data_IF_577132728367
#
_entry.id   IF_577132728367
#
_cell.length_a   1.000
_cell.length_b   1.000
_cell.length_c   1.000
_cell.angle_alpha   90.00
_cell.angle_beta   90.00
_cell.angle_gamma   90.00
#
_symmetry.space_group_name_H-M   'P 1'
#
loop_
_entity.id
_entity.type
_entity.pdbx_description
1 polymer ?
#
# COMPACT_ATOMS: atom_id res chain seq x y z
N UNK A 1 -14.71 -59.42 0.58
CA UNK A 1 -14.36 -59.83 -0.56
C UNK A 1 -14.81 -58.41 -1.07
N UNK A 2 -14.66 -57.12 -0.76
CA UNK A 2 -15.01 -55.42 -1.04
C UNK A 2 -14.24 -54.82 -2.02
N UNK A 3 -14.81 -55.05 -2.83
CA UNK A 3 -14.68 -53.80 -3.95
C UNK A 3 -14.44 -52.69 -4.15
N UNK A 4 -13.03 -52.00 -3.80
CA UNK A 4 -12.86 -50.39 -3.88
C UNK A 4 -13.26 -49.68 -5.09
N UNK A 5 -13.94 -49.31 -5.33
CA UNK A 5 -14.50 -48.19 -6.92
C UNK A 5 -14.06 -47.08 -6.75
N UNK A 6 -12.82 -46.99 -7.67
CA UNK A 6 -12.30 -45.77 -7.46
C UNK A 6 -12.99 -45.03 -8.64
N UNK A 7 -13.10 -43.56 -8.08
CA UNK A 7 -13.99 -42.21 -8.74
C UNK A 7 -12.60 -41.92 -9.94
N UNK A 8 -13.56 -41.88 -11.45
CA UNK A 8 -13.22 -41.26 -12.39
C UNK A 8 -12.35 -39.35 -12.21
N UNK A 9 -10.92 -39.40 -12.55
CA UNK A 9 -10.73 -38.13 -12.83
C UNK A 9 -10.91 -37.83 -13.97
N UNK A 10 -11.82 -36.34 -13.81
CA UNK A 10 -12.13 -35.76 -15.25
C UNK A 10 -10.86 -34.87 -15.13
N UNK A 11 -10.41 -34.73 -16.94
CA UNK A 11 -8.97 -33.67 -16.84
C UNK A 11 -10.10 -32.13 -16.73
N UNK A 12 -9.27 -31.08 -15.99
CA UNK A 12 -9.52 -30.25 -15.44
C UNK A 12 -8.53 -29.32 -17.83
N UNK A 13 -9.60 -29.11 -18.00
CA UNK A 13 -9.18 -28.39 -19.80
C UNK A 13 -8.80 -26.95 -19.19
N UNK A 14 -7.28 -26.92 -19.30
CA UNK A 14 -6.99 -25.62 -19.18
C UNK A 14 -7.07 -24.82 -20.33
N UNK A 15 -8.19 -23.93 -19.93
CA UNK A 15 -8.36 -22.93 -21.12
C UNK A 15 -7.40 -21.70 -21.24
N UNK A 16 -7.59 -21.37 -22.29
CA UNK A 16 -6.20 -20.37 -22.39
C UNK A 16 -6.00 -19.38 -21.20
N UNK A 17 -4.92 -20.03 -20.76
CA UNK A 17 -4.36 -18.84 -19.83
C UNK A 17 -3.63 -17.62 -20.79
N UNK A 18 -4.73 -16.47 -20.21
CA UNK A 18 -4.41 -14.69 -20.39
C UNK A 18 -2.47 -14.88 -20.66
N UNK A 19 -2.19 -14.45 -21.78
CA UNK A 19 -0.79 -15.29 -22.14
C UNK A 19 -0.43 -13.33 -20.94
N UNK A 20 0.91 -13.48 -20.65
CA UNK A 20 1.10 -12.92 -20.14
C UNK A 20 2.50 -11.14 -20.96
N UNK A 21 1.35 -10.45 -21.28
CA UNK A 21 2.81 -9.50 -22.39
C UNK A 21 3.76 -9.03 -21.53
N UNK A 22 5.07 -9.00 -22.22
CA UNK A 22 5.88 -7.94 -21.73
C UNK A 22 5.99 -7.06 -21.79
N UNK A 23 4.91 -6.61 -21.25
CA UNK A 23 4.34 -4.59 -20.76
C UNK A 23 4.47 -4.87 -18.90
N UNK A 24 4.97 -3.67 -18.79
CA UNK A 24 5.33 -3.52 -17.36
C UNK A 24 3.61 -3.48 -16.29
N UNK A 25 3.28 -4.05 -15.62
CA UNK A 25 2.54 -4.13 -14.80
C UNK A 25 2.06 -2.42 -14.08
N UNK A 26 1.11 -1.78 -14.89
CA UNK A 26 0.88 -0.45 -13.44
C UNK A 26 0.31 -0.42 -12.42
N UNK A 27 0.00 -1.40 -11.61
CA UNK A 27 -0.54 -1.56 -10.45
C UNK A 27 -1.79 -1.60 -10.66
N UNK A 28 -2.60 -1.28 -9.07
CA UNK A 28 -3.89 -0.80 -8.83
C UNK A 28 -4.37 0.69 -9.20
N UNK A 29 -5.03 0.98 -9.66
CA UNK A 29 -5.02 2.13 -10.00
C UNK A 29 -6.99 2.67 -9.94
N UNK A 30 -7.13 3.87 -10.04
CA UNK A 30 -8.58 4.66 -10.05
C UNK A 30 -9.87 3.85 -10.96
N UNK A 31 -9.22 3.00 -11.94
CA UNK A 31 -10.02 2.42 -13.07
C UNK A 31 -10.21 1.08 -12.34
N UNK A 32 -9.51 0.48 -11.36
CA UNK A 32 -9.87 -1.15 -10.76
C UNK A 32 -10.50 -0.30 -9.88
N UNK A 33 -10.65 0.31 -8.99
CA UNK A 33 -11.22 0.95 -8.11
C UNK A 33 -11.45 2.00 -7.74
N UNK A 34 -11.95 3.07 -7.90
CA UNK A 34 -12.69 4.35 -7.80
C UNK A 34 -12.15 5.10 -6.47
N UNK A 35 -12.05 4.29 -5.25
CA UNK A 35 -11.95 4.93 -3.91
C UNK A 35 -9.95 4.63 -4.05
N UNK A 36 -9.49 4.32 -4.40
CA UNK A 36 -7.77 4.09 -4.78
C UNK A 36 -7.58 5.48 -5.24
N UNK A 37 -8.23 6.43 -5.89
CA UNK A 37 -7.86 7.72 -5.88
C UNK A 37 -7.83 8.50 -4.64
N UNK A 38 -8.69 8.56 -4.06
CA UNK A 38 -9.15 9.27 -2.63
C UNK A 38 -7.58 8.44 -1.59
N UNK A 39 -7.91 6.88 -1.42
CA UNK A 39 -6.89 6.63 -1.01
C UNK A 39 -5.20 7.32 -0.85
N UNK A 40 -4.68 6.95 -2.22
CA UNK A 40 -3.69 7.76 -2.40
C UNK A 40 -3.50 9.56 -2.34
N UNK A 41 -4.76 10.04 -2.42
CA UNK A 41 -4.11 11.13 -1.81
C UNK A 41 -4.30 11.26 -0.59
N UNK A 42 -4.76 10.94 0.60
CA UNK A 42 -4.66 11.19 1.85
C UNK A 42 -3.97 10.09 2.58
N UNK A 43 -2.96 9.37 1.70
CA UNK A 43 -2.15 8.33 2.72
C UNK A 43 -0.95 8.92 2.59
N UNK A 44 -0.56 8.93 3.77
CA UNK A 44 0.94 9.45 4.15
C UNK A 44 2.06 8.07 4.33
N UNK A 45 1.79 7.56 4.04
CA UNK A 45 2.00 5.98 4.44
C UNK A 45 3.08 5.80 2.61
N UNK A 46 4.22 4.90 2.57
CA UNK A 46 4.56 4.81 1.52
C UNK A 46 4.15 2.92 0.99
N UNK A 47 3.76 2.28 2.20
CA UNK A 47 3.47 1.31 1.88
C UNK A 47 2.39 0.72 3.70
N UNK A 48 1.29 -0.23 3.49
CA UNK A 48 0.36 -0.96 4.57
C UNK A 48 0.43 -2.15 4.23
N UNK A 49 -0.46 -2.75 5.67
CA UNK A 49 -0.86 -4.44 5.36
C UNK A 49 -0.25 -4.77 6.34
N UNK A 50 0.83 -4.23 7.10
CA UNK A 50 1.43 -5.21 7.67
C UNK A 50 0.80 -5.58 9.31
N UNK A 51 1.59 -6.70 9.77
CA UNK A 51 0.51 -7.02 11.36
C UNK A 51 0.50 -5.95 12.33
N UNK A 52 -0.53 -5.88 13.17
CA UNK A 52 -0.72 -4.83 13.97
C UNK A 52 0.87 -4.55 15.46
N UNK A 53 1.10 -3.45 15.46
CA UNK A 53 2.91 -3.56 16.18
C UNK A 53 2.46 -4.19 17.46
N UNK A 54 1.26 -4.18 18.56
CA UNK A 54 1.25 -4.57 19.79
C UNK A 54 1.46 -6.22 19.78
N UNK A 55 0.65 -6.77 18.23
CA UNK A 55 0.95 -8.24 18.32
C UNK A 55 2.77 -8.41 18.07
N UNK A 56 3.16 -7.75 17.00
CA UNK A 56 4.71 -7.75 16.66
C UNK A 56 5.35 -7.86 17.91
N UNK A 57 5.14 -6.50 19.23
CA UNK A 57 5.76 -7.05 20.52
C UNK A 57 5.71 -7.97 21.10
N UNK A 58 4.49 -8.30 21.13
CA UNK A 58 4.16 -9.37 22.11
C UNK A 58 4.54 -11.03 21.37
N UNK A 59 5.05 -11.03 19.94
CA UNK A 59 5.58 -12.24 19.29
C UNK A 59 7.26 -11.89 19.98
N UNK A 60 7.74 -10.37 20.12
CA UNK A 60 8.85 -10.41 19.98
C UNK A 60 9.78 -10.74 20.94
N UNK A 61 8.64 -10.40 21.92
CA UNK A 61 9.34 -9.74 23.57
C UNK A 61 8.38 -9.79 24.55
N UNK A 62 7.63 -10.39 23.88
CA UNK A 62 6.47 -11.01 25.25
C UNK A 62 5.95 -10.07 26.18
N UNK A 63 5.94 -8.54 25.89
CA UNK A 63 6.04 -7.29 26.77
C UNK A 63 4.94 -6.33 25.58
N UNK A 64 3.84 -5.81 26.27
CA UNK A 64 3.15 -5.11 25.53
C UNK A 64 3.90 -3.68 24.81
N UNK A 65 3.76 -2.92 23.63
CA UNK A 65 4.29 -2.19 22.61
C UNK A 65 4.94 -0.75 23.83
N UNK A 66 3.72 -0.44 24.71
CA UNK A 66 3.69 0.60 25.49
C UNK A 66 4.95 0.86 26.39
N UNK A 67 5.40 -0.64 27.06
CA UNK A 67 6.26 -0.98 27.99
C UNK A 67 7.85 -1.41 27.27
N UNK A 68 7.39 -1.15 25.99
CA UNK A 68 9.02 -1.31 25.37
C UNK A 68 9.94 -0.25 25.33
N UNK A 69 11.13 -0.23 25.70
CA UNK A 69 12.27 0.88 25.79
C UNK A 69 12.25 1.30 23.82
N UNK A 70 12.70 2.43 23.85
CA UNK A 70 13.14 2.71 22.81
C UNK A 70 13.34 2.00 21.73
N UNK A 71 14.11 1.48 21.87
CA UNK A 71 15.34 0.94 21.22
C UNK A 71 14.43 -0.53 20.65
N UNK A 72 13.81 -0.91 21.68
CA UNK A 72 12.78 -2.35 21.12
C UNK A 72 11.08 -1.87 20.52
N UNK A 73 11.15 -0.18 20.14
CA UNK A 73 10.15 -0.45 19.82
C UNK A 73 10.11 0.15 18.45
N UNK A 74 11.56 0.85 18.29
CA UNK A 74 11.95 0.75 16.62
C UNK A 74 12.47 -0.20 15.72
N UNK A 75 12.70 -1.81 16.91
CA UNK A 75 12.23 -3.05 16.13
C UNK A 75 11.47 -3.43 15.74
N UNK A 76 10.01 -3.31 16.22
CA UNK A 76 9.00 -3.99 15.99
C UNK A 76 8.57 -3.07 14.73
N UNK A 77 8.51 -1.68 15.00
CA UNK A 77 8.42 -0.76 13.71
C UNK A 77 8.93 -1.65 12.59
N UNK A 78 10.29 -1.26 12.34
CA UNK A 78 11.11 -2.06 11.27
C UNK A 78 10.30 -3.31 10.87
N UNK A 79 10.14 -4.12 11.87
CA UNK A 79 9.75 -5.61 11.27
C UNK A 79 8.29 -5.36 10.66
N UNK A 80 7.10 -4.44 11.70
CA UNK A 80 6.03 -4.18 11.31
C UNK A 80 5.92 -4.03 9.43
N UNK A 81 6.88 -2.98 9.42
CA UNK A 81 7.30 -2.23 7.93
C UNK A 81 7.77 -3.52 7.10
N UNK A 82 8.78 -4.17 7.60
CA UNK A 82 9.00 -5.46 6.62
C UNK A 82 7.67 -6.68 6.25
N UNK A 83 6.83 -6.31 7.28
CA UNK A 83 5.30 -6.88 6.97
C UNK A 83 4.19 -6.73 5.74
N UNK A 84 4.81 -5.63 5.25
CA UNK A 84 3.57 -4.61 4.58
C UNK A 84 2.97 -5.52 3.58
N UNK A 85 2.11 -5.77 2.50
CA UNK A 85 1.77 -6.29 1.54
C UNK A 85 1.03 -5.13 0.46
N UNK A 86 0.94 -4.02 0.64
CA UNK A 86 0.86 -3.54 -0.66
C UNK A 86 2.16 -1.86 -0.26
N UNK A 87 2.21 -1.35 -1.38
CA UNK A 87 2.77 -0.08 -1.99
C UNK A 87 2.31 1.10 -2.44
N UNK A 88 2.53 1.92 -1.75
CA UNK A 88 1.52 3.50 -3.06
C UNK A 88 2.67 4.47 -3.50
N UNK A 89 2.75 4.28 -4.80
CA UNK A 89 3.42 5.03 -5.52
C UNK A 89 2.40 6.13 -5.80
N UNK A 90 2.72 7.28 -5.47
CA UNK A 90 2.06 8.92 -5.94
C UNK A 90 2.66 9.54 -7.04
N UNK A 91 3.49 8.87 -7.78
CA UNK A 91 3.74 9.56 -8.72
C UNK A 91 2.76 8.81 -10.20
N UNK A 92 3.11 7.59 -10.02
CA UNK A 92 2.01 6.55 -10.77
C UNK A 92 0.23 6.76 -10.98
N UNK A 93 -0.16 7.16 -8.92
CA UNK A 93 -0.88 7.22 -8.73
C UNK A 93 -1.67 5.57 -8.56
N UNK A 94 -0.38 5.23 -8.24
CA UNK A 94 -0.82 3.27 -8.20
C UNK A 94 -0.42 2.40 -6.94
N UNK A 95 -0.69 1.60 -6.87
CA UNK A 95 -1.04 0.50 -6.12
C UNK A 95 -0.28 -0.32 -6.32
N UNK A 96 0.71 -1.01 -5.42
CA UNK A 96 1.69 -2.25 -6.03
C UNK A 96 1.16 -3.18 -4.40
N UNK A 97 1.44 -4.60 -5.37
CA UNK A 97 1.86 -6.00 -4.22
C UNK A 97 3.09 -5.76 -3.73
N UNK A 98 2.96 -6.13 -2.35
CA UNK A 98 4.72 -6.28 -2.14
C UNK A 98 4.75 -7.33 -1.41
N UNK A 99 5.79 -7.95 -0.45
CA UNK A 99 5.59 -8.40 0.75
C UNK A 99 5.90 -10.28 -0.07
N UNK A 100 4.72 -11.50 0.83
CA UNK A 100 4.65 -12.69 0.22
C UNK A 100 4.09 -12.96 -1.11
N UNK A 101 3.96 -12.30 -2.01
CA UNK A 101 2.92 -12.59 -3.16
C UNK A 101 2.99 -10.90 -4.06
N UNK A 102 5.01 -10.59 -4.06
CA UNK A 102 4.78 -9.34 -4.79
C UNK A 102 4.27 -9.14 -5.95
N UNK A 103 4.11 -7.92 -6.95
CA UNK A 103 4.32 -7.75 -7.76
C UNK A 103 5.12 -8.51 -9.05
N UNK A 104 4.47 -9.05 -9.90
CA UNK A 104 5.71 -9.49 -10.72
C UNK A 104 6.53 -8.94 -12.08
N UNK A 105 5.96 -7.71 -12.04
CA UNK A 105 6.26 -6.59 -13.28
C UNK A 105 5.73 -6.77 -14.39
N UNK A 106 5.05 -7.79 -14.25
CA UNK A 106 3.96 -7.57 -16.10
C UNK A 106 2.87 -7.49 -15.85
N UNK A 107 2.02 -6.58 -16.60
CA UNK A 107 0.84 -6.38 -17.22
C UNK A 107 0.05 -8.00 -17.47
N UNK A 108 -1.17 -7.86 -17.49
CA UNK A 108 -1.88 -9.06 -17.92
C UNK A 108 -2.62 -8.56 -19.07
N UNK A 109 -2.99 -9.33 -20.25
CA UNK A 109 -3.93 -8.40 -21.35
C UNK A 109 -5.63 -8.61 -21.44
N UNK A 110 -6.54 -8.19 -21.05
CA UNK A 110 -7.57 -8.78 -21.19
C UNK A 110 -7.76 -9.03 -22.67
N UNK A 111 -9.50 -9.98 -22.51
CA UNK A 111 -9.67 -10.09 -23.94
C UNK A 111 -9.87 -8.99 -25.05
N UNK A 112 -10.33 -7.94 -24.85
CA UNK A 112 -10.55 -6.24 -25.55
C UNK A 112 -8.81 -5.77 -25.90
N UNK A 113 -8.22 -6.56 -25.30
CA UNK A 113 -6.42 -5.64 -25.39
C UNK A 113 -6.47 -4.85 -24.30
N UNK A 114 -7.29 -4.61 -23.67
CA UNK A 114 -6.55 -3.71 -22.41
C UNK A 114 -5.70 -4.39 -21.34
N UNK A 115 -4.93 -3.91 -20.59
CA UNK A 115 -3.73 -3.90 -20.01
C UNK A 115 -4.59 -3.69 -18.71
N UNK A 116 -4.34 -4.50 -17.68
CA UNK A 116 -4.75 -4.94 -16.12
C UNK A 116 -3.56 -5.31 -15.84
N UNK A 117 -3.72 -4.80 -14.30
CA UNK A 117 -2.58 -5.10 -12.92
C UNK A 117 -2.33 -6.98 -13.12
N UNK A 118 -1.45 -7.22 -12.83
CA UNK A 118 -1.35 -8.23 -12.64
C UNK A 118 -1.55 -9.54 -11.63
N UNK A 119 -1.84 -10.69 -11.64
CA UNK A 119 -2.57 -11.45 -10.00
C UNK A 119 -2.68 -10.57 -9.04
N UNK A 120 -1.28 -10.34 -8.65
CA UNK A 120 -0.79 -10.29 -7.23
C UNK A 120 -1.24 -8.92 -6.41
N UNK A 121 -1.53 -7.65 -7.81
CA UNK A 121 -1.85 -6.34 -7.59
C UNK A 121 -3.47 -6.89 -7.49
N UNK A 122 -3.33 -7.38 -8.43
CA UNK A 122 -5.46 -7.37 -8.41
C UNK A 122 -5.95 -8.56 -7.17
N UNK A 123 -5.03 -9.44 -6.53
CA UNK A 123 -5.72 -9.75 -5.29
C UNK A 123 -6.01 -9.07 -4.56
N UNK A 124 -5.30 -7.84 -4.41
CA UNK A 124 -5.15 -6.62 -3.28
C UNK A 124 -6.76 -6.23 -3.00
N UNK A 125 -7.37 -6.41 -4.09
CA UNK A 125 -8.47 -5.84 -3.81
C UNK A 125 -9.46 -6.93 -3.53
N UNK A 126 -9.28 -8.53 -3.00
CA UNK A 126 -9.56 -9.38 -2.57
C UNK A 126 -9.64 -9.40 -0.76
N UNK A 127 -8.12 -8.75 -0.75
CA UNK A 127 -8.03 -8.62 1.08
C UNK A 127 -8.90 -7.67 1.90
N UNK A 128 -9.49 -8.63 2.70
CA UNK A 128 -10.26 -7.05 3.39
C UNK A 128 -9.60 -6.45 4.13
N UNK A 129 -8.19 -6.15 4.69
CA UNK A 129 -7.75 -4.99 5.30
C UNK A 129 -7.06 -4.34 4.44
N UNK A 130 -7.24 -4.48 3.32
CA UNK A 130 -7.23 -3.63 1.98
C UNK A 130 -8.16 -2.81 1.46
N UNK A 131 -9.54 -3.80 1.48
CA UNK A 131 -10.45 -2.73 1.16
C UNK A 131 -11.13 -1.97 2.11
N UNK A 132 -10.83 -2.43 3.77
CA UNK A 132 -11.11 -1.39 4.86
C UNK A 132 -9.89 -0.17 4.55
N UNK A 133 -8.73 0.18 4.37
CA UNK A 133 -7.97 0.65 3.95
C UNK A 133 -8.50 1.66 3.00
N UNK A 134 -8.63 1.71 1.83
CA UNK A 134 -8.89 2.16 0.38
C UNK A 134 -10.79 2.73 0.85
N UNK A 135 -11.53 2.16 1.59
CA UNK A 135 -13.03 2.62 2.37
C UNK A 135 -12.74 3.68 2.79
N UNK A 136 -11.77 4.06 3.71
CA UNK A 136 -11.94 5.45 4.69
C UNK A 136 -11.90 6.76 4.28
N UNK A 137 -13.13 7.46 5.19
CA UNK A 137 -13.03 8.39 4.47
C UNK A 137 -12.05 9.29 5.18
N UNK A 138 -11.25 10.80 4.64
CA UNK A 138 -10.70 11.63 5.26
C UNK A 138 -11.29 12.09 6.12
N UNK A 139 -9.80 12.30 7.70
CA UNK A 139 -10.42 12.98 8.45
C UNK A 139 -10.78 14.21 7.69
N UNK A 140 -11.64 15.23 8.97
CA UNK A 140 -12.06 16.51 8.85
C UNK A 140 -10.62 16.76 9.20
N UNK A 141 -10.91 18.46 8.26
CA UNK A 141 -9.73 19.20 8.56
C UNK A 141 -9.40 19.40 9.61
N UNK A 142 -9.97 19.85 10.94
CA UNK A 142 -9.88 19.82 12.15
C UNK A 142 -9.10 18.92 13.07
N UNK A 143 -9.33 17.27 12.32
CA UNK A 143 -8.81 16.54 13.02
C UNK A 143 -7.37 15.91 12.58
N UNK A 144 -7.02 16.79 11.46
CA UNK A 144 -5.42 16.31 11.04
C UNK A 144 -4.46 17.24 11.83
N UNK A 145 -4.90 17.76 13.11
CA UNK A 145 -3.70 18.41 14.12
C UNK A 145 -3.36 17.17 14.95
N UNK A 146 -4.06 16.43 15.01
CA UNK A 146 -4.17 15.14 15.56
C UNK A 146 -3.10 13.28 14.88
N UNK A 147 -2.58 14.41 13.92
CA UNK A 147 -1.74 12.83 13.64
C UNK A 147 -0.48 12.39 14.75
N UNK A 148 -0.06 11.49 15.28
CA UNK A 148 0.93 11.05 15.41
C UNK A 148 2.27 11.76 15.09
N UNK A 149 2.72 11.99 15.91
CA UNK A 149 4.32 12.75 15.64
C UNK A 149 5.42 11.75 14.85
N UNK A 150 5.30 10.22 15.47
CA UNK A 150 5.95 9.50 14.40
C UNK A 150 5.31 9.25 13.00
N UNK A 151 4.50 9.70 12.56
CA UNK A 151 3.46 9.66 11.28
C UNK A 151 4.03 11.70 10.37
N UNK A 152 5.02 12.01 11.56
CA UNK A 152 5.49 13.69 11.04
C UNK A 152 7.14 13.28 11.07
N UNK A 153 7.62 13.19 9.69
CA UNK A 153 9.24 13.50 9.81
C UNK A 153 9.46 15.27 9.89
N UNK A 154 10.41 15.16 10.91
CA UNK A 154 10.60 16.39 11.36
C UNK A 154 11.65 17.33 10.14
N UNK A 155 12.24 16.66 9.55
CA UNK A 155 12.80 16.99 8.12
C UNK A 155 11.47 17.07 7.23
N UNK A 156 10.85 16.73 7.22
CA UNK A 156 9.49 17.33 5.68
C UNK A 156 9.49 18.33 6.60
N UNK A 157 8.90 18.53 7.29
CA UNK A 157 8.21 19.66 7.91
C UNK A 157 9.59 21.18 7.80
N UNK A 158 10.77 20.82 7.83
CA UNK A 158 11.83 21.99 7.69
C UNK A 158 12.19 22.00 6.33
N UNK A 159 11.74 21.03 5.39
CA UNK A 159 11.83 21.31 3.90
C UNK A 159 10.88 21.97 3.22
N UNK A 160 9.83 22.16 3.47
CA UNK A 160 8.33 23.08 3.51
C UNK A 160 8.59 24.35 4.30
N UNK A 161 9.49 24.25 5.62
CA UNK A 161 9.85 25.48 5.90
C UNK A 161 10.66 26.80 5.25
N UNK A 162 11.59 25.99 4.79
CA UNK A 162 12.87 26.40 3.55
C UNK A 162 11.81 26.88 2.39
N UNK A 163 10.66 26.34 1.67
CA UNK A 163 10.45 26.78 0.44
C UNK A 163 9.47 27.71 0.65
N UNK A 164 8.79 27.95 1.86
CA UNK A 164 8.45 28.74 2.30
C UNK A 164 8.47 30.35 2.38
N UNK A 165 9.64 29.73 3.22
CA UNK A 165 10.41 31.46 3.14
C UNK A 165 10.86 31.91 1.74
N UNK A 166 11.28 31.39 0.65
CA UNK A 166 11.98 31.91 -0.52
C UNK A 166 10.73 32.40 -1.08
N UNK A 167 9.29 31.54 -0.73
CA UNK A 167 7.92 32.49 -1.86
C UNK A 167 8.07 33.43 -0.67
N UNK A 168 7.75 34.00 0.64
CA UNK A 168 8.04 35.00 1.15
C UNK A 168 8.85 36.78 0.58
N UNK A 169 9.61 35.76 0.35
CA UNK A 169 10.76 36.75 0.29
C UNK A 169 10.68 36.91 -1.22
N UNK A 170 10.39 36.82 -2.11
CA UNK A 170 10.39 37.10 -3.30
C UNK A 170 8.95 37.76 -3.75
N UNK A 171 7.92 37.85 -2.66
CA UNK A 171 6.66 38.84 -2.83
C UNK A 171 7.24 39.91 -2.47
N UNK A 172 8.24 41.13 -1.84
CA UNK A 172 8.71 41.71 -1.60
C UNK A 172 9.56 42.59 -2.54
N UNK A 173 9.82 42.22 -3.44
CA UNK A 173 10.47 42.64 -4.51
C UNK A 173 10.02 42.96 -5.83
N UNK A 174 8.34 43.19 -5.70
CA UNK A 174 7.63 43.41 -6.87
C UNK A 174 6.82 44.73 -6.69
N UNK A 175 7.22 45.91 -5.74
CA UNK A 175 7.05 46.45 -5.33
C UNK A 175 7.39 48.02 -5.49
N UNK A 176 8.55 48.60 -6.78
CA UNK A 176 9.02 49.35 -6.64
C UNK A 176 9.22 49.44 -8.20
N UNK A 177 7.90 50.42 -8.99
CA UNK A 177 8.03 51.02 -9.80
C UNK A 177 6.85 51.96 -9.74
#
# INVERSE_FOLDING_TARGET
MNTLSSPLSIPLTLGPSAACIALPCLGLTEKDDSRIAQYIKHTSVNSAGGKDIHDIAMDLFSVAFKNLTKKKKDIVCQKQVQMHIWSVDRMQKSVYAIGKDPCNGNARQAKDSTLEPCNPCLALLSLHTFCNAISWEPPKNENRAYVPHMFQPAEVGKLYGMGLNTLIDGVHLIHTD
#
